data_IF_524835692168
#
_entry.id   IF_524835692168
#
_cell.length_a   1.000
_cell.length_b   1.000
_cell.length_c   1.000
_cell.angle_alpha   90.00
_cell.angle_beta   90.00
_cell.angle_gamma   90.00
#
_symmetry.space_group_name_H-M   'P 1'
#
loop_
_entity.id
_entity.type
_entity.pdbx_description
1 polymer ?
#
# COMPACT_ATOMS: atom_id res chain seq x y z
N UNK A 1 16.29 6.34 10.29
CA UNK A 1 17.03 5.29 11.20
C UNK A 1 15.92 3.87 10.77
N UNK A 2 17.17 3.33 9.66
CA UNK A 2 16.58 2.32 9.34
C UNK A 2 16.99 0.81 9.81
N UNK A 3 15.72 -0.04 9.43
CA UNK A 3 16.08 -1.54 9.04
C UNK A 3 17.19 -2.14 9.60
N UNK A 4 18.07 -1.08 8.46
CA UNK A 4 19.64 -2.04 8.23
C UNK A 4 20.51 -1.30 9.84
N UNK A 5 20.19 -0.24 10.63
CA UNK A 5 21.07 -0.30 11.80
C UNK A 5 20.37 -1.41 13.05
N UNK A 6 19.55 -2.07 12.76
CA UNK A 6 18.68 -3.29 13.65
C UNK A 6 19.22 -4.61 13.50
N UNK A 7 19.57 -4.71 11.97
CA UNK A 7 19.82 -5.86 11.65
C UNK A 7 21.72 -6.42 12.14
N UNK A 8 22.01 -4.91 11.59
CA UNK A 8 23.28 -5.02 12.17
C UNK A 8 23.61 -5.59 13.65
N UNK A 9 23.08 -4.63 14.27
CA UNK A 9 22.96 -5.26 15.98
C UNK A 9 22.67 -6.39 16.31
N UNK A 10 21.50 -6.99 15.89
CA UNK A 10 21.15 -8.31 16.60
C UNK A 10 22.28 -9.41 15.62
N UNK A 11 23.27 -8.82 14.62
CA UNK A 11 24.25 -9.94 14.38
C UNK A 11 25.44 -9.57 15.29
N UNK A 12 25.19 -8.68 15.82
CA UNK A 12 26.77 -8.29 17.29
C UNK A 12 26.32 -9.05 18.32
N UNK A 13 25.12 -9.05 18.77
CA UNK A 13 24.61 -9.60 20.17
C UNK A 13 24.75 -11.10 20.34
N UNK A 14 24.45 -12.30 18.62
CA UNK A 14 24.36 -13.13 18.82
C UNK A 14 25.80 -14.00 18.55
N UNK A 15 26.99 -13.76 19.75
CA UNK A 15 28.09 -14.55 19.59
C UNK A 15 28.27 -15.41 20.90
N UNK A 16 27.53 -15.97 21.51
CA UNK A 16 28.13 -16.91 22.16
C UNK A 16 27.66 -18.22 21.72
N UNK A 17 28.18 -19.19 21.77
CA UNK A 17 28.85 -20.62 22.13
C UNK A 17 28.51 -21.94 21.67
N UNK A 18 27.55 -21.93 20.26
CA UNK A 18 26.86 -23.12 19.61
C UNK A 18 26.98 -23.05 18.23
N UNK A 19 26.84 -22.05 17.55
CA UNK A 19 26.67 -22.18 16.22
C UNK A 19 27.42 -22.33 14.82
N UNK A 20 28.68 -22.36 15.14
CA UNK A 20 30.05 -22.00 14.21
C UNK A 20 30.10 -23.54 13.13
N UNK A 21 28.96 -24.43 13.03
CA UNK A 21 28.99 -25.43 12.17
C UNK A 21 28.21 -25.36 10.99
N UNK A 22 26.91 -24.55 11.07
CA UNK A 22 25.80 -24.79 10.35
C UNK A 22 25.32 -23.64 9.58
N UNK A 23 26.15 -22.35 9.61
CA UNK A 23 25.58 -20.74 9.03
C UNK A 23 26.80 -21.05 7.76
N UNK A 24 26.67 -21.29 6.77
CA UNK A 24 27.46 -20.74 5.17
C UNK A 24 26.69 -19.50 4.98
N UNK A 25 25.45 -19.06 5.50
CA UNK A 25 24.99 -18.21 4.68
C UNK A 25 25.59 -16.68 4.53
N UNK A 26 25.73 -16.11 3.26
CA UNK A 26 26.37 -15.19 3.45
C UNK A 26 25.12 -14.07 3.27
N UNK A 27 24.22 -14.42 2.93
CA UNK A 27 23.22 -13.83 2.25
C UNK A 27 22.80 -11.93 3.09
N UNK A 28 22.87 -11.48 2.79
CA UNK A 28 22.57 -9.95 3.29
C UNK A 28 21.00 -9.30 2.87
N UNK A 29 20.88 -8.55 3.35
CA UNK A 29 19.36 -7.25 2.85
C UNK A 29 19.98 -6.93 1.76
N UNK A 30 21.15 -6.43 1.39
CA UNK A 30 21.30 -5.45 -0.08
C UNK A 30 20.88 -6.95 -0.72
N UNK A 31 21.46 -8.22 -0.76
CA UNK A 31 21.09 -9.13 -2.29
C UNK A 31 19.71 -9.40 -2.35
N UNK A 32 18.63 -9.29 -1.00
CA UNK A 32 17.11 -9.10 -1.58
C UNK A 32 16.72 -8.28 -2.12
N UNK A 33 16.88 -6.66 -2.08
CA UNK A 33 16.85 -5.23 -2.40
C UNK A 33 17.41 -5.79 -4.18
N UNK A 34 18.55 -6.03 -4.43
CA UNK A 34 19.30 -6.47 -5.71
C UNK A 34 18.30 -7.40 -6.67
N UNK A 35 17.73 -8.14 -5.87
CA UNK A 35 17.01 -9.40 -6.12
C UNK A 35 15.47 -9.02 -6.69
N UNK A 36 14.89 -8.12 -5.98
CA UNK A 36 13.50 -7.31 -6.18
C UNK A 36 14.32 -6.41 -7.50
N UNK A 37 14.63 -5.95 -7.19
CA UNK A 37 14.88 -4.47 -8.51
C UNK A 37 15.12 -5.09 -9.96
N UNK A 38 15.99 -6.36 -9.80
CA UNK A 38 16.51 -7.01 -10.85
C UNK A 38 15.45 -7.41 -11.29
N UNK A 39 14.46 -8.13 -10.05
CA UNK A 39 12.83 -8.69 -11.16
C UNK A 39 11.89 -7.87 -11.46
N UNK A 40 12.27 -6.60 -11.17
CA UNK A 40 10.76 -5.31 -11.65
C UNK A 40 11.62 -5.18 -12.78
N UNK A 41 12.91 -4.64 -13.23
CA UNK A 41 13.38 -4.42 -14.64
C UNK A 41 12.77 -5.11 -15.88
N UNK A 42 13.40 -7.18 -15.24
CA UNK A 42 12.90 -7.98 -15.85
C UNK A 42 12.03 -8.10 -16.40
N UNK A 43 10.66 -7.71 -15.49
CA UNK A 43 9.62 -7.79 -15.81
C UNK A 43 9.19 -6.69 -16.65
N UNK A 44 9.27 -5.55 -16.90
CA UNK A 44 8.79 -4.50 -16.84
C UNK A 44 7.85 -5.09 -19.02
N UNK A 45 7.04 -4.11 -18.61
CA UNK A 45 5.99 -4.29 -19.80
C UNK A 45 5.84 -2.62 -20.67
N UNK A 46 5.80 -2.64 -22.06
CA UNK A 46 5.28 -1.59 -22.94
C UNK A 46 3.83 -1.50 -23.04
N UNK A 47 3.44 -0.66 -22.27
CA UNK A 47 1.69 -0.09 -22.62
C UNK A 47 1.72 0.76 -23.25
N UNK A 48 0.20 0.92 -24.17
CA UNK A 48 -0.17 1.71 -25.47
C UNK A 48 0.31 3.34 -24.80
N UNK A 49 0.78 3.67 -25.93
CA UNK A 49 1.35 5.37 -25.59
C UNK A 49 2.50 5.68 -25.02
N UNK A 50 3.56 4.52 -25.35
CA UNK A 50 4.77 4.89 -24.72
C UNK A 50 5.17 5.16 -23.72
N UNK A 51 4.15 4.13 -22.51
CA UNK A 51 4.68 3.90 -21.05
C UNK A 51 4.99 2.99 -20.39
N UNK A 52 6.18 2.39 -19.65
CA UNK A 52 6.82 1.49 -19.41
C UNK A 52 6.24 1.29 -18.08
N UNK A 53 5.55 0.16 -18.21
CA UNK A 53 4.99 -0.38 -16.96
C UNK A 53 5.64 -1.56 -16.19
N UNK A 54 5.89 -1.69 -14.69
CA UNK A 54 6.97 -2.16 -14.14
C UNK A 54 5.65 -3.19 -12.99
N UNK A 55 6.29 -4.61 -12.72
CA UNK A 55 5.77 -5.15 -11.71
C UNK A 55 5.05 -4.69 -10.51
N UNK A 56 4.23 -4.90 -9.61
CA UNK A 56 3.93 -4.79 -8.62
C UNK A 56 3.69 -5.51 -7.53
N UNK A 57 4.00 -7.10 -7.72
CA UNK A 57 3.99 -7.78 -6.78
C UNK A 57 5.29 -8.62 -6.83
N UNK A 58 6.40 -8.89 -6.02
CA UNK A 58 6.75 -9.41 -5.80
C UNK A 58 7.34 -10.79 -4.83
N UNK A 59 7.54 -11.63 -4.92
CA UNK A 59 7.54 -12.97 -4.18
C UNK A 59 9.19 -13.42 -4.10
N UNK A 60 9.49 -13.44 -3.09
CA UNK A 60 11.28 -13.82 -2.39
C UNK A 60 11.34 -14.68 -1.96
N UNK A 61 11.60 -15.77 -2.89
CA UNK A 61 11.82 -17.21 -2.56
C UNK A 61 13.04 -17.70 -1.77
N UNK A 62 13.37 -17.83 -0.33
CA UNK A 62 14.65 -18.07 0.31
C UNK A 62 14.62 -19.55 0.66
N UNK A 63 16.44 -19.96 0.94
CA UNK A 63 16.09 -21.81 1.41
C UNK A 63 15.41 -21.69 2.79
N UNK A 64 14.93 -23.03 3.35
CA UNK A 64 14.79 -23.12 4.29
C UNK A 64 15.46 -22.09 5.33
N UNK A 65 16.73 -22.65 5.66
CA UNK A 65 17.68 -22.01 6.68
C UNK A 65 17.71 -20.43 6.66
N UNK A 66 17.87 -19.83 5.29
CA UNK A 66 17.48 -18.37 5.60
C UNK A 66 16.37 -18.27 5.49
N UNK A 67 14.95 -18.16 5.22
CA UNK A 67 13.90 -17.98 5.77
C UNK A 67 13.92 -17.99 7.16
N UNK A 68 14.51 -19.16 8.29
CA UNK A 68 14.06 -19.01 9.45
C UNK A 68 15.31 -18.05 10.42
N UNK A 69 15.99 -17.56 8.99
CA UNK A 69 17.08 -16.31 10.32
C UNK A 69 15.96 -14.84 9.97
N UNK A 70 15.71 -14.49 8.71
CA UNK A 70 15.07 -13.80 8.48
C UNK A 70 13.49 -13.76 9.48
N UNK A 71 12.91 -14.58 9.58
CA UNK A 71 11.85 -15.04 10.42
C UNK A 71 12.01 -14.46 11.35
N UNK A 72 13.57 -14.96 12.53
CA UNK A 72 13.42 -14.60 13.89
C UNK A 72 13.75 -12.88 13.91
N UNK A 73 14.27 -12.24 12.55
CA UNK A 73 14.34 -11.08 12.37
C UNK A 73 13.10 -9.64 12.28
N UNK A 74 11.95 -10.50 11.63
CA UNK A 74 10.74 -10.06 11.38
C UNK A 74 10.49 -9.88 9.91
N UNK A 75 9.54 -10.69 8.95
CA UNK A 75 9.64 -10.55 7.26
C UNK A 75 8.58 -9.19 7.16
N UNK A 76 7.59 -8.89 8.50
CA UNK A 76 6.89 -7.81 8.18
C UNK A 76 7.76 -6.43 6.99
N UNK A 77 8.45 -6.47 8.66
CA UNK A 77 9.23 -5.19 8.23
C UNK A 77 10.16 -5.13 7.16
N UNK A 78 11.04 -6.59 6.90
CA UNK A 78 11.88 -7.08 5.86
C UNK A 78 11.19 -6.63 4.80
N UNK A 79 9.70 -7.04 4.54
CA UNK A 79 9.00 -7.10 3.12
C UNK A 79 8.69 -5.43 3.36
N UNK A 80 8.14 -4.88 4.13
CA UNK A 80 7.94 -3.22 3.64
C UNK A 80 8.59 -2.38 3.27
N UNK A 81 10.19 -2.95 4.10
CA UNK A 81 11.47 -2.45 3.74
C UNK A 81 12.06 -2.46 2.23
N UNK A 82 11.66 -4.02 1.58
CA UNK A 82 12.14 -4.02 0.67
C UNK A 82 10.91 -3.53 -0.06
N UNK A 83 9.79 -3.10 -0.15
CA UNK A 83 8.68 -2.68 -0.91
C UNK A 83 9.03 -1.12 -1.31
N UNK A 84 9.64 -0.44 0.08
CA UNK A 84 9.75 0.99 0.18
C UNK A 84 11.22 1.00 -1.17
N UNK A 85 11.85 0.05 -0.78
CA UNK A 85 13.16 -0.09 -1.48
C UNK A 85 12.95 0.01 -3.07
N UNK A 86 11.99 -1.02 -3.35
CA UNK A 86 11.29 -1.22 -4.40
C UNK A 86 10.78 -0.18 -5.45
N UNK A 87 9.59 0.74 -4.40
CA UNK A 87 9.44 1.90 -4.89
C UNK A 87 10.24 3.04 -5.69
N UNK A 88 11.31 3.31 -4.53
CA UNK A 88 12.59 4.30 -4.82
C UNK A 88 13.29 3.68 -6.01
N UNK A 89 13.01 2.85 -6.53
CA UNK A 89 14.14 1.71 -7.67
C UNK A 89 13.18 2.75 -9.01
N UNK A 90 11.56 2.04 -8.72
CA UNK A 90 10.84 2.38 -10.05
C UNK A 90 10.75 4.04 -9.90
N UNK A 91 10.59 4.74 -9.03
CA UNK A 91 10.87 6.38 -9.12
C UNK A 91 12.11 6.58 -10.12
N UNK A 92 13.48 6.23 -9.61
CA UNK A 92 14.51 6.56 -10.18
C UNK A 92 14.76 6.33 -11.46
N UNK A 93 14.13 5.49 -11.88
CA UNK A 93 13.81 4.96 -12.97
C UNK A 93 12.82 5.43 -13.88
N UNK A 94 12.08 5.81 -13.68
CA UNK A 94 11.05 6.37 -14.17
C UNK A 94 10.52 5.93 -14.64
N UNK A 95 9.57 4.29 -13.76
CA UNK A 95 8.83 3.49 -14.65
C UNK A 95 7.49 3.72 -13.86
N UNK A 96 6.18 3.39 -14.49
CA UNK A 96 4.87 3.34 -14.02
C UNK A 96 4.47 1.92 -13.46
N UNK A 97 3.92 2.34 -12.10
CA UNK A 97 3.57 1.17 -11.30
C UNK A 97 2.14 0.79 -11.52
N UNK A 98 2.27 -0.60 -11.97
CA UNK A 98 0.97 -1.10 -11.90
C UNK A 98 0.26 -1.27 -10.83
N UNK A 99 -0.03 -0.74 -9.87
CA UNK A 99 -0.46 -0.83 -8.25
C UNK A 99 0.41 -0.70 -7.25
N UNK A 100 0.25 -0.55 -5.76
CA UNK A 100 0.94 -0.77 -4.89
C UNK A 100 2.22 -1.81 -5.03
N UNK A 101 3.41 -1.44 -4.84
CA UNK A 101 4.06 -2.59 -4.24
C UNK A 101 3.97 -3.46 -2.78
N UNK A 102 3.79 -4.62 -3.84
CA UNK A 102 3.59 -5.52 -2.56
C UNK A 102 4.82 -6.90 -2.55
N UNK A 103 5.75 -7.23 -1.67
CA UNK A 103 6.78 -7.65 -1.27
C UNK A 103 6.53 -8.76 -0.04
N UNK A 104 6.75 -10.22 -0.72
CA UNK A 104 6.17 -11.61 0.17
C UNK A 104 7.74 -12.10 0.44
N UNK A 105 8.04 -12.50 1.32
CA UNK A 105 8.85 -13.19 1.51
C UNK A 105 8.47 -14.88 1.78
N UNK A 106 8.90 -15.68 1.16
CA UNK A 106 8.50 -17.29 1.58
C UNK A 106 9.76 -18.39 1.22
N UNK A 107 9.27 -19.85 1.79
CA UNK A 107 10.41 -20.70 2.28
C UNK A 107 10.49 -21.33 0.64
N UNK A 108 11.14 -21.84 0.04
CA UNK A 108 10.86 -22.57 -1.23
C UNK A 108 12.50 -23.51 -0.90
N UNK A 109 12.15 -25.03 -0.90
CA UNK A 109 13.38 -25.95 -0.73
C UNK A 109 14.13 -26.48 -2.07
N UNK A 110 13.98 -25.71 -2.77
CA UNK A 110 14.59 -25.66 -4.82
C UNK A 110 14.98 -24.52 -4.36
N UNK A 111 15.19 -23.60 -3.63
CA UNK A 111 15.95 -22.50 -3.60
C UNK A 111 17.43 -23.10 -2.82
N UNK A 112 19.03 -22.53 -3.53
CA UNK A 112 19.85 -23.45 -3.40
C UNK A 112 20.05 -22.40 -1.67
N UNK A 113 21.11 -22.57 -0.46
CA UNK A 113 21.77 -22.27 0.83
C UNK A 113 22.04 -20.38 -0.17
N UNK A 114 21.90 -19.51 0.32
CA UNK A 114 22.70 -18.31 0.07
C UNK A 114 21.84 -17.53 -1.44
N UNK A 115 21.29 -18.35 -1.78
CA UNK A 115 20.31 -17.68 -3.18
C UNK A 115 19.03 -16.97 -2.84
N UNK A 116 18.74 -16.51 -3.75
CA UNK A 116 17.06 -15.42 -3.89
C UNK A 116 16.61 -15.69 -5.30
N UNK A 117 15.57 -16.17 -5.05
CA UNK A 117 14.81 -16.30 -6.45
C UNK A 117 13.35 -15.17 -6.33
N UNK A 118 13.81 -14.57 -7.07
CA UNK A 118 12.25 -13.46 -7.05
C UNK A 118 11.45 -13.65 -8.00
N UNK A 119 10.37 -13.78 -7.95
CA UNK A 119 9.20 -14.05 -9.05
C UNK A 119 8.07 -12.05 -9.14
N UNK A 120 8.40 -12.14 -10.11
CA UNK A 120 7.50 -10.25 -10.25
C UNK A 120 6.33 -11.09 -11.10
N UNK A 121 4.96 -10.34 -10.69
CA UNK A 121 3.98 -10.37 -11.30
C UNK A 121 3.34 -8.66 -11.54
N UNK A 122 2.62 -8.63 -12.82
CA UNK A 122 2.18 -7.69 -13.04
C UNK A 122 0.67 -7.90 -12.28
N UNK A 123 0.09 -7.28 -11.96
CA UNK A 123 -1.51 -7.94 -11.56
C UNK A 123 -2.36 -5.97 -12.12
N UNK A 124 -2.70 -6.67 -13.66
CA UNK A 124 -3.37 -5.30 -14.42
C UNK A 124 -4.96 -5.92 -13.56
N UNK A 125 -5.58 -5.29 -12.59
CA UNK A 125 -7.27 -5.23 -11.94
C UNK A 125 -7.52 -4.47 -13.43
N UNK A 126 -8.35 -4.79 -14.29
CA UNK A 126 -8.66 -4.84 -15.57
C UNK A 126 -9.85 -3.03 -15.39
N UNK A 127 -9.47 -2.55 -16.77
CA UNK A 127 -9.75 -0.78 -16.34
C UNK A 127 -8.93 0.14 -16.08
N UNK A 128 -8.35 0.61 -16.78
CA UNK A 128 -7.36 1.83 -16.54
C UNK A 128 -7.93 2.41 -15.37
N UNK A 129 -6.25 3.20 -14.74
CA UNK A 129 -5.31 2.55 -14.20
C UNK A 129 -5.33 1.85 -12.96
N UNK A 130 -4.78 0.64 -12.12
CA UNK A 130 -5.57 -0.05 -11.07
C UNK A 130 -4.49 0.77 -9.90
N UNK A 131 -5.56 1.40 -8.93
CA UNK A 131 -5.18 1.14 -7.51
C UNK A 131 -6.01 -0.14 -7.32
N UNK A 132 -5.38 -0.78 -5.84
CA UNK A 132 -4.80 -1.53 -5.29
C UNK A 132 -6.29 -2.47 -5.15
N UNK A 133 -6.15 -3.33 -5.21
CA UNK A 133 -7.32 -4.81 -4.82
C UNK A 133 -6.69 -5.69 -3.43
N UNK A 134 -7.22 -5.50 -2.27
CA UNK A 134 -8.02 -6.35 -1.06
C UNK A 134 -8.81 -5.76 -0.71
N UNK A 135 -9.72 -6.43 -0.64
CA UNK A 135 -11.22 -6.36 -0.52
C UNK A 135 -11.47 -6.05 1.20
N UNK A 136 -11.10 -5.14 2.11
CA UNK A 136 -11.19 -5.17 3.44
C UNK A 136 -12.35 -5.44 4.01
N UNK A 137 -13.43 -6.66 4.53
CA UNK A 137 -14.90 -6.73 4.91
C UNK A 137 -15.41 -5.84 5.95
N UNK A 138 -14.95 -4.53 6.15
CA UNK A 138 -15.34 -3.22 6.77
C UNK A 138 -15.96 -2.40 5.70
N UNK A 139 -16.81 -2.23 5.80
CA UNK A 139 -17.55 -1.16 4.54
C UNK A 139 -17.77 0.00 5.10
N UNK A 140 -16.79 0.95 5.29
CA UNK A 140 -16.67 1.81 5.80
C UNK A 140 -17.94 2.94 5.92
N UNK A 141 -18.62 4.40 6.84
CA UNK A 141 -19.80 5.03 6.69
C UNK A 141 -19.48 6.14 6.64
N UNK A 142 -20.39 6.82 5.97
CA UNK A 142 -20.08 8.25 5.58
C UNK A 142 -21.91 8.76 6.20
N UNK A 143 -21.99 9.39 7.21
CA UNK A 143 -23.23 10.06 7.65
C UNK A 143 -23.11 11.89 7.14
N UNK A 144 -24.48 11.68 6.47
CA UNK A 144 -24.78 13.39 6.13
C UNK A 144 -26.05 13.35 6.92
N UNK A 145 -26.19 14.30 7.95
CA UNK A 145 -27.19 14.57 8.78
C UNK A 145 -27.71 13.28 9.39
N UNK A 146 -28.98 13.00 9.03
CA UNK A 146 -29.63 11.15 9.78
C UNK A 146 -29.35 10.26 8.76
N UNK A 147 -28.63 10.58 7.22
CA UNK A 147 -28.03 9.59 6.67
C UNK A 147 -27.28 8.86 6.63
N UNK A 148 -27.06 7.53 6.35
CA UNK A 148 -26.14 6.61 6.69
C UNK A 148 -25.73 6.02 5.52
N UNK A 149 -24.50 6.46 5.14
CA UNK A 149 -24.16 5.75 3.86
C UNK A 149 -23.17 4.73 3.71
N UNK A 150 -23.26 3.75 3.22
CA UNK A 150 -22.41 2.19 3.26
C UNK A 150 -21.37 2.95 2.14
N UNK A 151 -19.95 2.63 2.19
CA UNK A 151 -19.16 2.80 1.04
C UNK A 151 -19.40 1.47 0.52
N UNK A 152 -19.53 1.31 -0.52
CA UNK A 152 -19.58 -0.28 -1.06
C UNK A 152 -18.18 -0.14 -2.36
N UNK A 153 -18.47 0.89 -3.13
CA UNK A 153 -17.05 0.87 -4.03
C UNK A 153 -16.18 0.97 -3.58
N UNK A 154 -14.79 0.80 -4.50
CA UNK A 154 -13.44 1.24 -3.75
C UNK A 154 -13.41 2.94 -4.20
N UNK A 155 -14.56 3.30 -4.91
CA UNK A 155 -14.38 4.66 -5.06
C UNK A 155 -15.53 5.31 -4.71
N UNK A 156 -16.07 6.29 -3.97
CA UNK A 156 -17.12 7.34 -4.13
C UNK A 156 -16.88 8.49 -4.61
N UNK A 157 -17.67 8.91 -5.87
CA UNK A 157 -17.55 10.59 -5.94
C UNK A 157 -18.98 10.94 -5.25
N UNK A 158 -18.56 12.30 -4.44
CA UNK A 158 -19.40 12.99 -3.69
C UNK A 158 -19.19 14.60 -4.46
N UNK A 159 -20.82 15.11 -4.52
CA UNK A 159 -21.18 15.94 -4.93
C UNK A 159 -22.23 16.53 -5.02
N UNK A 160 -22.67 17.62 -5.66
CA UNK A 160 -24.37 17.99 -6.29
C UNK A 160 -24.52 17.31 -7.41
N UNK A 161 -23.82 17.22 -8.23
CA UNK A 161 -24.12 16.87 -9.79
C UNK A 161 -24.82 15.38 -9.52
N UNK A 162 -25.49 15.24 -10.71
CA UNK A 162 -25.77 13.94 -11.38
C UNK A 162 -24.98 12.78 -11.54
N UNK A 163 -23.56 13.20 -11.74
CA UNK A 163 -22.29 11.86 -11.30
C UNK A 163 -21.76 12.09 -10.77
N UNK A 164 -22.42 12.15 -9.15
CA UNK A 164 -21.86 11.69 -8.35
C UNK A 164 -22.24 10.56 -7.45
N UNK A 165 -21.72 9.64 -6.55
CA UNK A 165 -22.20 8.39 -6.10
C UNK A 165 -23.24 9.05 -4.65
N UNK A 166 -22.75 10.01 -3.96
CA UNK A 166 -23.50 10.64 -2.64
C UNK A 166 -23.82 12.06 -3.44
N UNK A 167 -24.60 12.14 -3.66
CA UNK A 167 -25.54 13.67 -4.34
C UNK A 167 -25.92 14.21 -3.07
N UNK A 168 -25.16 15.67 -2.45
CA UNK A 168 -25.49 15.88 -1.65
C UNK A 168 -26.29 17.54 -2.22
N UNK A 169 -27.58 17.99 -1.25
CA UNK A 169 -28.17 19.23 -1.71
C UNK A 169 -27.78 20.15 -1.11
N UNK A 170 -26.99 20.63 -1.49
CA UNK A 170 -25.95 21.94 -1.09
C UNK A 170 -25.68 22.66 -2.03
N UNK A 171 -25.72 23.87 -2.74
CA UNK A 171 -25.62 24.76 -3.86
C UNK A 171 -23.82 25.14 -3.49
N UNK A 172 -22.96 24.95 -2.41
CA UNK A 172 -21.92 25.50 -2.25
C UNK A 172 -20.90 24.11 -2.73
N UNK A 173 -21.78 23.22 -3.23
CA UNK A 173 -20.87 22.18 -3.11
C UNK A 173 -20.83 22.37 -4.70
N UNK A 174 -19.37 21.52 -5.39
CA UNK A 174 -19.41 21.42 -6.50
C UNK A 174 -19.79 20.10 -7.56
N UNK A 175 -20.04 19.96 -8.36
CA UNK A 175 -20.83 18.87 -8.91
C UNK A 175 -20.03 17.67 -9.13
N UNK A 176 -18.87 17.79 -8.99
CA UNK A 176 -18.17 16.49 -8.87
C UNK A 176 -17.00 17.47 -8.11
N UNK A 177 -17.20 17.17 -6.79
CA UNK A 177 -16.58 17.71 -5.41
C UNK A 177 -15.15 16.98 -4.83
N UNK A 178 -15.49 15.72 -4.60
CA UNK A 178 -14.19 15.52 -3.77
C UNK A 178 -14.45 13.40 -3.94
N UNK A 179 -13.76 12.77 -4.08
CA UNK A 179 -13.63 11.56 -4.23
C UNK A 179 -13.00 11.22 -2.60
N UNK A 180 -13.87 9.80 -1.92
CA UNK A 180 -13.47 9.11 -1.06
C UNK A 180 -13.22 8.06 -1.90
N UNK A 181 -11.93 7.43 -1.74
CA UNK A 181 -11.20 5.97 -2.05
C UNK A 181 -10.79 5.24 -0.71
N UNK A 182 -11.60 3.71 -1.11
CA UNK A 182 -11.26 2.98 -0.11
C UNK A 182 -9.78 1.80 -0.47
N UNK A 183 -8.93 2.11 0.78
CA UNK A 183 -7.93 0.88 -0.03
C UNK A 183 -7.74 0.12 1.11
N UNK A 184 -6.96 -0.89 0.92
CA UNK A 184 -6.53 -1.82 1.56
C UNK A 184 -6.24 -1.44 3.08
N UNK A 185 -5.30 0.10 2.97
CA UNK A 185 -4.35 0.14 3.69
C UNK A 185 -4.86 1.87 4.50
N UNK A 186 -6.00 2.30 4.02
CA UNK A 186 -6.14 3.33 4.32
C UNK A 186 -7.78 4.30 3.57
N UNK A 187 -8.19 5.02 3.67
CA UNK A 187 -9.40 5.43 3.18
C UNK A 187 -9.10 7.11 2.96
N UNK A 188 -8.55 7.36 2.12
CA UNK A 188 -8.52 8.58 0.98
C UNK A 188 -9.71 9.66 0.34
N UNK A 189 -9.48 10.68 0.86
CA UNK A 189 -10.12 11.89 0.84
C UNK A 189 -9.49 12.72 -0.40
N UNK A 190 -9.81 13.06 -1.41
CA UNK A 190 -9.09 13.80 -2.49
C UNK A 190 -10.00 14.70 -2.83
N UNK A 191 -9.97 16.02 -2.80
CA UNK A 191 -10.68 17.30 -3.62
C UNK A 191 -10.33 17.36 -4.89
N UNK A 192 -11.54 17.25 -5.92
CA UNK A 192 -11.98 17.60 -7.04
C UNK A 192 -11.85 18.71 -8.04
N UNK A 193 -10.71 19.84 -7.01
CA UNK A 193 -11.10 21.25 -7.63
C UNK A 193 -12.08 21.66 -7.34
N UNK A 194 -12.58 21.23 -6.27
CA UNK A 194 -14.00 22.13 -5.58
C UNK A 194 -13.84 23.89 -5.81
N UNK A 195 -14.89 24.09 -5.93
CA UNK A 195 -14.76 25.94 -5.82
C UNK A 195 -14.92 26.36 -4.66
N UNK A 196 -15.72 25.53 -3.13
CA UNK A 196 -14.90 26.37 -1.77
C UNK A 196 -13.94 25.46 -1.35
N UNK A 197 -13.59 24.29 -1.98
CA UNK A 197 -12.16 23.60 -1.01
C UNK A 197 -13.31 22.44 -0.14
N UNK A 198 -12.29 21.34 0.03
CA UNK A 198 -13.09 20.68 1.15
C UNK A 198 -12.43 20.86 2.34
N UNK A 199 -12.36 20.60 3.36
CA UNK A 199 -11.99 20.70 4.48
C UNK A 199 -12.40 19.09 5.61
N UNK A 200 -11.03 19.32 6.45
CA UNK A 200 -11.28 17.98 7.46
C UNK A 200 -11.14 18.09 8.87
N UNK A 201 -11.64 18.30 9.74
CA UNK A 201 -11.21 19.01 11.25
C UNK A 201 -10.80 20.41 11.23
N UNK A 202 -11.68 20.62 9.99
CA UNK A 202 -11.49 22.44 10.10
C UNK A 202 -10.81 23.07 9.39
N UNK A 203 -9.90 21.80 8.55
CA UNK A 203 -8.50 22.31 7.89
C UNK A 203 -8.34 22.40 6.32
N UNK A 204 -8.41 22.96 5.33
CA UNK A 204 -8.64 22.80 3.93
C UNK A 204 -7.27 21.55 3.73
N UNK A 205 -7.80 20.69 2.73
CA UNK A 205 -7.34 19.75 1.93
C UNK A 205 -7.03 19.44 0.83
N UNK A 206 -5.90 18.83 -0.08
CA UNK A 206 -6.21 18.30 -1.23
C UNK A 206 -6.70 17.00 -1.24
N UNK A 207 -5.81 16.63 -0.71
CA UNK A 207 -5.96 15.08 -0.12
C UNK A 207 -5.50 14.50 1.33
N UNK A 208 -6.02 13.95 2.08
CA UNK A 208 -5.48 13.45 2.64
C UNK A 208 -5.98 11.65 3.41
N UNK A 209 -6.06 10.95 4.35
CA UNK A 209 -6.23 10.03 4.70
C UNK A 209 -7.47 9.94 6.09
N UNK A 210 -8.55 9.60 5.74
CA UNK A 210 -9.66 9.39 6.95
C UNK A 210 -9.35 8.58 7.77
N UNK A 211 -9.45 8.79 9.53
CA UNK A 211 -9.64 8.00 10.10
C UNK A 211 -10.91 8.25 10.74
N UNK A 212 -11.30 6.86 12.04
CA UNK A 212 -12.37 6.86 12.13
C UNK A 212 -13.17 7.76 13.32
N UNK A 213 -13.93 8.52 12.93
CA UNK A 213 -14.70 9.70 13.34
C UNK A 213 -14.58 11.28 12.69
N UNK A 214 -13.74 11.22 11.57
CA UNK A 214 -13.69 11.96 11.36
C UNK A 214 -14.25 12.97 10.73
N UNK A 215 -14.79 14.61 10.97
CA UNK A 215 -15.59 15.37 10.66
C UNK A 215 -14.71 16.05 9.29
N UNK A 216 -15.71 15.97 7.97
CA UNK A 216 -15.52 16.65 6.55
C UNK A 216 -16.38 17.42 6.55
N UNK A 217 -15.98 18.71 6.13
CA UNK A 217 -17.07 20.16 5.40
C UNK A 217 -16.88 19.71 3.68
N UNK A 218 -17.53 19.87 3.05
CA UNK A 218 -18.29 19.98 1.48
C UNK A 218 -19.10 21.53 1.44
N UNK A 219 -18.81 22.31 0.87
CA UNK A 219 -19.12 23.22 1.21
C UNK A 219 -19.80 24.60 2.56
N UNK A 220 -20.62 24.02 2.59
CA UNK A 220 -21.44 24.20 4.16
C UNK A 220 -22.30 22.59 4.81
N UNK A 221 -21.82 22.13 3.85
CA UNK A 221 -22.47 20.62 4.31
C UNK A 221 -21.41 19.34 5.10
N UNK A 222 -21.62 19.33 6.07
CA UNK A 222 -20.56 18.63 7.57
C UNK A 222 -20.71 17.63 7.32
N UNK A 223 -20.40 16.50 7.34
CA UNK A 223 -20.28 14.78 7.06
C UNK A 223 -19.19 14.21 8.22
N UNK A 224 -19.83 12.91 8.65
CA UNK A 224 -18.92 12.64 9.46
C UNK A 224 -18.50 11.12 9.08
N UNK A 225 -17.62 10.59 9.24
CA UNK A 225 -16.90 9.25 8.09
C UNK A 225 -16.66 8.33 9.71
N UNK A 226 -16.92 7.04 9.65
CA UNK A 226 -16.60 5.83 10.14
C UNK A 226 -16.04 4.73 9.65
N UNK A 227 -14.89 4.43 10.16
CA UNK A 227 -14.20 3.46 9.80
C UNK A 227 -14.73 1.58 10.64
N UNK A 228 -15.44 1.14 10.22
CA UNK A 228 -16.19 -0.23 10.82
C UNK A 228 -14.56 -0.91 11.30
N UNK A 229 -13.92 -0.07 12.55
CA UNK A 229 -13.20 -1.12 12.77
C UNK A 229 -13.69 -2.19 14.07
N UNK A 230 -13.46 -3.11 13.73
CA UNK A 230 -13.50 -4.57 14.15
C UNK A 230 -13.45 -3.96 16.18
N UNK A 231 -14.34 -4.50 16.30
CA UNK A 231 -15.04 -3.70 17.76
C UNK A 231 -13.85 -5.05 19.01
N UNK A 232 -13.24 -4.50 19.60
CA UNK A 232 -12.85 -5.62 20.40
C UNK A 232 -13.27 -6.57 20.45
N UNK A 233 -13.11 -7.85 20.91
CA UNK A 233 -13.86 -8.64 21.73
C UNK A 233 -12.57 -9.43 22.56
N UNK A 234 -12.62 -8.36 24.24
CA UNK A 234 -12.09 -8.87 25.10
C UNK A 234 -11.52 -10.53 25.55
#
# INVERSE_FOLDING_TARGET
MGLFDRVERIVEDSVNGAFSKVFRSTLKAVDLTASVNRAMDDGIQEFEANRIVCPNEFTVHLSPADFERFEKAGLQVIASELASAALAHAESEQYVLAGKILVTVTEDQTVAPSEVRTTARAMNSGAAPAFDRVASSSHPLLQVGDHLWRLINDVTVIGRGAEADIILDDSSVSRKHAEIRITPGAILLTDLSSTNGTFVEGHRITACQLVDGNEITFGRTVVTFWSESESGTA
#
